data_IF_925205563117
#
_entry.id   IF_925205563117
#
_cell.length_a   1.000
_cell.length_b   1.000
_cell.length_c   1.000
_cell.angle_alpha   90.00
_cell.angle_beta   90.00
_cell.angle_gamma   90.00
#
_symmetry.space_group_name_H-M   'P 1'
#
loop_
_entity.id
_entity.type
_entity.pdbx_description
1 polymer ?
#
# COMPACT_ATOMS: atom_id res chain seq x y z
N UNK A 1 7.08 8.64 -15.08
CA UNK A 1 7.15 7.48 -14.45
C UNK A 1 5.85 7.73 -14.13
N UNK A 2 4.90 6.55 -13.16
CA UNK A 2 3.58 6.85 -12.59
C UNK A 2 3.51 7.53 -11.38
N UNK A 3 4.30 7.70 -10.71
CA UNK A 3 4.19 8.31 -9.57
C UNK A 3 4.84 10.03 -9.62
N UNK A 4 5.49 10.94 -10.87
CA UNK A 4 5.94 11.90 -10.84
C UNK A 4 5.25 13.17 -10.49
N UNK A 5 3.57 13.27 -10.99
CA UNK A 5 3.34 14.47 -10.36
C UNK A 5 2.93 14.20 -8.74
N UNK A 6 2.61 13.15 -8.16
CA UNK A 6 2.46 13.35 -6.42
C UNK A 6 3.83 12.71 -5.89
N UNK A 7 5.08 12.87 -6.56
CA UNK A 7 6.05 13.04 -6.09
C UNK A 7 6.17 14.95 -5.64
N UNK A 8 5.71 15.37 -6.70
CA UNK A 8 6.35 17.13 -6.99
C UNK A 8 5.49 17.93 -6.22
N UNK A 9 3.90 16.90 -5.90
CA UNK A 9 2.65 17.38 -5.03
C UNK A 9 3.35 17.56 -3.25
N UNK A 10 4.13 15.97 -3.55
CA UNK A 10 4.43 15.76 -1.99
C UNK A 10 5.75 16.74 -1.48
N UNK A 11 6.48 16.79 -2.47
CA UNK A 11 8.14 17.48 -2.09
C UNK A 11 7.24 18.99 -1.79
N UNK A 12 6.34 19.58 -2.42
CA UNK A 12 5.92 21.20 -2.07
C UNK A 12 4.93 21.02 -0.90
N UNK A 13 4.33 20.18 -0.66
CA UNK A 13 2.72 20.31 -0.50
C UNK A 13 2.84 19.24 1.51
N UNK A 14 3.49 18.25 1.45
CA UNK A 14 3.45 17.24 2.98
C UNK A 14 3.63 17.69 3.52
N UNK A 15 4.83 18.87 3.84
CA UNK A 15 4.89 19.00 4.98
C UNK A 15 6.63 17.96 5.31
N UNK A 16 6.88 17.11 5.16
CA UNK A 16 7.53 16.28 5.25
C UNK A 16 8.99 16.53 4.91
N UNK A 17 9.84 16.45 5.54
CA UNK A 17 11.63 16.97 5.23
C UNK A 17 11.86 15.56 3.91
N UNK A 18 12.85 15.76 3.16
CA UNK A 18 13.11 15.06 2.21
C UNK A 18 14.11 13.92 2.51
N UNK A 19 14.75 14.12 3.79
CA UNK A 19 15.61 13.13 4.91
C UNK A 19 14.84 12.08 5.40
N UNK A 20 13.91 12.63 5.90
CA UNK A 20 12.91 11.54 6.42
C UNK A 20 11.71 10.64 5.41
N UNK A 21 12.13 10.77 3.86
CA UNK A 21 11.88 10.07 2.98
C UNK A 21 13.15 8.87 3.01
N UNK A 22 12.81 7.64 3.10
CA UNK A 22 13.62 7.07 2.76
C UNK A 22 13.37 5.65 2.28
N UNK A 23 13.71 5.48 0.24
CA UNK A 23 13.05 4.53 0.08
C UNK A 23 13.99 2.95 -0.14
N UNK A 24 13.47 2.04 -0.31
CA UNK A 24 14.33 0.92 -0.50
C UNK A 24 15.33 0.61 -2.00
N UNK A 25 16.56 -0.01 -1.36
CA UNK A 25 17.59 -0.30 -2.25
C UNK A 25 16.97 -1.36 -3.68
N UNK A 26 17.36 -1.17 -4.76
CA UNK A 26 17.04 -2.32 -5.73
C UNK A 26 17.02 -3.70 -4.66
N UNK A 27 18.35 -3.50 -4.23
CA UNK A 27 18.34 -5.22 -3.50
C UNK A 27 17.27 -5.74 -2.61
N UNK A 28 16.79 -4.59 -1.91
CA UNK A 28 16.21 -4.84 -1.02
C UNK A 28 14.65 -5.07 -1.51
N UNK A 29 14.07 -4.58 -2.54
CA UNK A 29 12.98 -4.82 -3.29
C UNK A 29 13.08 -6.40 -4.24
N UNK A 30 14.53 -6.38 -4.48
CA UNK A 30 14.98 -7.79 -5.22
C UNK A 30 14.64 -9.10 -4.26
N UNK A 31 15.18 -8.51 -2.72
CA UNK A 31 14.67 -9.68 -1.77
C UNK A 31 13.43 -10.05 -1.74
N UNK A 32 11.89 -8.59 -1.86
CA UNK A 32 11.07 -8.32 -1.24
C UNK A 32 10.43 -9.74 -2.46
N UNK A 33 10.72 -9.29 -3.45
CA UNK A 33 10.37 -10.35 -5.03
C UNK A 33 10.69 -11.43 -4.47
N UNK A 34 11.80 -11.86 -4.69
CA UNK A 34 12.53 -13.61 -4.22
C UNK A 34 11.32 -13.96 -2.84
N UNK A 35 11.17 -13.54 -1.49
CA UNK A 35 10.25 -13.94 -1.02
C UNK A 35 8.91 -14.29 -1.18
N UNK A 36 8.07 -13.31 -2.11
CA UNK A 36 7.24 -13.36 -2.61
C UNK A 36 6.97 -14.41 -3.80
N UNK A 37 8.31 -14.47 -4.50
CA UNK A 37 7.92 -15.46 -5.31
C UNK A 37 7.21 -14.95 -6.52
N UNK A 38 7.08 -13.47 -6.65
CA UNK A 38 6.78 -12.81 -8.05
C UNK A 38 7.53 -11.52 -8.12
N UNK A 39 7.58 -10.67 -9.63
CA UNK A 39 7.71 -9.29 -9.84
C UNK A 39 6.41 -8.72 -9.12
N UNK A 40 7.20 -7.34 -9.03
CA UNK A 40 5.62 -6.54 -8.07
C UNK A 40 5.26 -5.61 -9.41
N UNK A 41 4.18 -5.23 -9.28
CA UNK A 41 4.06 -4.12 -10.47
C UNK A 41 4.93 -2.71 -10.59
N UNK A 42 4.81 -2.00 -11.46
CA UNK A 42 6.10 -1.29 -11.87
C UNK A 42 6.08 -0.21 -11.05
N UNK A 43 4.01 0.72 -10.53
CA UNK A 43 4.21 1.55 -9.87
C UNK A 43 4.48 1.74 -8.35
N UNK A 44 4.15 0.11 -8.42
CA UNK A 44 4.71 -0.39 -6.33
C UNK A 44 5.82 -0.53 -6.41
N UNK A 45 7.18 -0.76 -7.37
CA UNK A 45 8.67 -0.86 -7.56
C UNK A 45 8.75 0.61 -7.29
N UNK A 46 8.31 1.84 -8.29
CA UNK A 46 8.43 3.14 -8.02
C UNK A 46 8.19 3.74 -6.66
N UNK A 47 6.81 3.17 -5.78
CA UNK A 47 7.00 3.82 -4.25
C UNK A 47 7.94 2.52 -3.33
N UNK A 48 8.31 1.61 -3.59
CA UNK A 48 9.20 1.18 -2.53
C UNK A 48 10.48 2.13 -2.42
N UNK A 49 10.97 2.46 -3.97
CA UNK A 49 12.46 2.74 -4.43
C UNK A 49 11.97 4.70 -3.73
N UNK A 50 11.21 4.85 -3.77
CA UNK A 50 11.05 6.36 -3.74
C UNK A 50 10.49 6.48 -1.67
N UNK A 51 9.61 5.50 -0.96
CA UNK A 51 9.87 6.00 0.46
C UNK A 51 9.25 4.25 1.30
N UNK A 52 9.99 3.14 0.36
CA UNK A 52 9.17 2.17 0.95
C UNK A 52 9.55 1.66 2.38
N UNK A 53 10.86 2.33 2.94
CA UNK A 53 11.14 2.42 4.07
C UNK A 53 10.73 3.10 5.27
N UNK A 54 10.44 4.42 4.91
CA UNK A 54 10.29 5.38 5.68
C UNK A 54 9.76 6.58 5.01
N UNK A 55 8.42 7.61 5.60
CA UNK A 55 8.13 8.41 5.10
C UNK A 55 7.53 9.63 6.23
N UNK A 56 8.51 9.78 7.35
CA UNK A 56 8.08 10.61 7.95
C UNK A 56 6.85 10.43 8.52
N UNK A 57 5.60 11.19 8.91
CA UNK A 57 4.07 10.93 9.19
C UNK A 57 3.47 10.17 8.73
N UNK A 58 3.60 10.28 7.19
CA UNK A 58 2.99 9.96 6.50
C UNK A 58 2.25 8.51 6.30
N UNK A 59 1.32 7.75 6.43
CA UNK A 59 1.03 6.59 6.59
C UNK A 59 1.40 6.27 7.68
N UNK A 60 1.28 7.04 8.70
CA UNK A 60 1.83 6.24 9.88
C UNK A 60 0.35 5.34 10.73
N UNK A 61 0.90 4.35 11.39
CA UNK A 61 0.15 3.53 12.15
C UNK A 61 -0.46 2.55 10.83
N UNK A 62 0.60 2.34 9.98
CA UNK A 62 -0.46 1.38 8.84
C UNK A 62 1.33 0.81 8.64
N UNK A 63 0.62 -0.83 8.73
CA UNK A 63 1.89 -1.94 8.01
C UNK A 63 1.61 -1.37 6.39
N UNK A 64 2.44 -0.96 5.59
CA UNK A 64 2.43 -0.64 4.56
C UNK A 64 4.33 -0.81 4.23
N UNK A 65 4.96 -0.50 4.58
CA UNK A 65 6.39 -0.45 4.42
C UNK A 65 7.17 -1.46 4.83
N UNK A 66 8.58 -1.25 3.90
CA UNK A 66 9.37 -2.69 4.02
C UNK A 66 9.89 -3.47 5.16
N UNK A 67 10.07 -2.59 6.33
CA UNK A 67 9.98 -2.94 7.88
C UNK A 67 9.25 -3.66 8.22
N UNK A 68 7.60 -3.51 7.95
CA UNK A 68 6.50 -4.05 8.38
C UNK A 68 5.98 -5.23 8.02
N UNK A 69 7.07 -6.45 7.59
CA UNK A 69 7.35 -7.56 7.05
C UNK A 69 5.51 -7.90 5.74
N UNK A 70 6.18 -7.30 5.07
CA UNK A 70 4.99 -6.95 3.79
C UNK A 70 5.12 -8.42 3.45
N UNK A 71 5.83 -9.62 3.33
CA UNK A 71 4.77 -10.80 3.16
C UNK A 71 4.32 -12.05 4.04
N UNK A 72 4.18 -10.90 4.97
CA UNK A 72 3.53 -11.45 6.36
C UNK A 72 2.03 -10.79 6.36
N UNK A 73 1.98 -9.60 5.45
CA UNK A 73 0.73 -8.83 5.63
C UNK A 73 -0.63 -10.17 4.83
N UNK A 74 0.08 -10.86 3.87
CA UNK A 74 -0.94 -12.09 3.51
C UNK A 74 -1.52 -12.85 4.35
N UNK A 75 -1.14 -13.34 5.24
CA UNK A 75 -1.69 -14.00 6.51
C UNK A 75 -2.66 -13.68 7.47
N UNK A 76 -2.37 -12.12 7.44
CA UNK A 76 -2.99 -11.24 8.21
C UNK A 76 -4.60 -10.70 7.28
N UNK A 77 -4.08 -10.91 5.98
CA UNK A 77 -5.46 -10.45 5.17
C UNK A 77 -6.22 -11.86 5.40
N UNK A 78 -5.72 -12.96 5.43
CA UNK A 78 -6.77 -14.21 5.40
C UNK A 78 -7.04 -14.44 6.97
N UNK A 79 -6.67 -13.86 7.85
CA UNK A 79 -6.90 -14.26 9.46
C UNK A 79 -8.08 -13.08 9.21
N UNK A 80 -8.00 -11.94 8.79
CA UNK A 80 -9.25 -11.26 8.87
C UNK A 80 -10.46 -11.56 8.35
N UNK A 81 -10.32 -12.13 7.02
CA UNK A 81 -11.02 -12.63 6.05
C UNK A 81 -12.01 -13.92 6.83
N UNK A 82 -11.26 -14.74 7.61
CA UNK A 82 -11.43 -16.02 8.15
C UNK A 82 -12.45 -15.49 8.87
N UNK A 83 -11.81 -14.90 10.48
CA UNK A 83 -12.83 -14.16 11.41
C UNK A 83 -14.29 -13.67 10.56
N UNK A 84 -14.01 -12.81 9.05
CA UNK A 84 -15.78 -12.08 8.81
C UNK A 84 -15.89 -13.51 7.64
N UNK A 85 -15.76 -14.82 7.74
CA UNK A 85 -16.52 -15.91 7.22
C UNK A 85 -16.73 -15.31 5.60
N UNK A 86 -15.35 -15.14 5.03
CA UNK A 86 -14.73 -14.82 3.79
C UNK A 86 -13.90 -15.58 3.50
N UNK A 87 -13.38 -16.58 3.62
CA UNK A 87 -12.86 -17.73 3.12
C UNK A 87 -12.88 -17.57 1.82
N UNK A 88 -11.56 -17.42 1.03
CA UNK A 88 -11.63 -17.67 -0.18
C UNK A 88 -11.69 -16.19 -1.40
N UNK A 89 -12.35 -15.11 -0.36
CA UNK A 89 -12.25 -13.79 -0.82
C UNK A 89 -11.25 -13.25 -1.58
N UNK A 90 -10.03 -13.64 -1.12
CA UNK A 90 -8.26 -13.12 -1.44
C UNK A 90 -8.31 -13.77 -2.55
N UNK A 91 -8.03 -13.11 -3.66
CA UNK A 91 -7.30 -13.60 -5.08
C UNK A 91 -6.05 -14.28 -5.01
N UNK A 92 -6.00 -15.42 -5.45
CA UNK A 92 -4.65 -16.17 -5.93
C UNK A 92 -3.60 -15.46 -6.03
N UNK A 93 -3.73 -14.50 -6.79
CA UNK A 93 -2.65 -12.97 -7.34
C UNK A 93 -2.64 -12.34 -6.51
N UNK A 94 -3.40 -12.24 -5.57
CA UNK A 94 -3.28 -10.75 -4.84
C UNK A 94 -1.84 -10.44 -4.07
N UNK A 95 -1.45 -9.19 -4.21
CA UNK A 95 -0.27 -8.65 -3.34
C UNK A 95 -0.80 -7.55 -2.25
N UNK A 96 -0.86 -8.52 -1.09
CA UNK A 96 -1.23 -7.31 -0.36
C UNK A 96 0.14 -6.33 0.54
N UNK A 97 -0.16 -5.52 0.16
CA UNK A 97 0.57 -4.47 0.36
C UNK A 97 0.41 -3.21 1.79
N UNK A 98 -0.74 -3.30 2.13
CA UNK A 98 -1.54 -1.96 3.10
C UNK A 98 -2.33 -3.30 4.25
N UNK A 99 -2.15 -3.08 5.29
CA UNK A 99 -2.74 -3.39 6.42
C UNK A 99 -2.82 -2.63 7.68
N UNK A 100 -4.41 -1.88 8.01
CA UNK A 100 -4.50 -0.86 9.26
C UNK A 100 -4.83 -1.55 10.35
N UNK A 101 -4.16 -1.49 11.10
CA UNK A 101 -4.02 -1.97 12.28
C UNK A 101 -5.52 -3.44 13.01
N UNK A 102 -5.35 -4.75 11.82
CA UNK A 102 -5.31 -5.87 11.63
C UNK A 102 -6.86 -5.49 11.21
N UNK A 103 -7.74 -4.50 10.67
CA UNK A 103 -9.23 -4.65 10.21
C UNK A 103 -9.05 -4.00 8.99
N UNK A 104 -8.32 -2.94 8.56
CA UNK A 104 -8.17 -2.91 6.96
C UNK A 104 -7.25 -3.04 6.15
N UNK A 105 -7.67 -3.90 5.59
CA UNK A 105 -6.73 -4.73 3.95
C UNK A 105 -7.10 -3.84 2.53
N UNK A 106 -5.63 -3.87 2.09
CA UNK A 106 -5.43 -3.36 0.70
C UNK A 106 -4.82 -4.01 0.09
N UNK A 107 -5.05 -4.43 -1.40
CA UNK A 107 -4.32 -5.33 -2.33
C UNK A 107 -4.61 -4.98 -3.35
N UNK A 108 -3.27 -5.63 -4.66
CA UNK A 108 -3.59 -5.19 -5.88
C UNK A 108 -3.64 -7.03 -6.78
N UNK A 109 -3.89 -7.29 -7.77
CA UNK A 109 -3.82 -7.98 -8.10
C UNK A 109 -2.62 -7.80 -9.54
N UNK A 110 -1.79 -9.43 -9.61
CA UNK A 110 -0.50 -9.19 -10.23
C UNK A 110 -0.45 -9.30 -12.05
N UNK A 111 -1.95 -9.48 -12.21
CA UNK A 111 -2.54 -9.55 -13.09
C UNK A 111 -3.04 -8.95 -13.92
N UNK A 112 -3.55 -7.66 -13.23
CA UNK A 112 -3.98 -6.11 -13.74
C UNK A 112 -2.77 -5.16 -14.19
N UNK A 113 -1.53 -4.95 -14.36
CA UNK A 113 -0.56 -4.51 -15.26
C UNK A 113 0.30 -3.82 -14.02
N UNK A 114 0.82 -2.71 -14.21
CA UNK A 114 1.79 -2.13 -13.72
C UNK A 114 1.46 -0.62 -12.95
N UNK A 115 0.63 -0.45 -13.02
CA UNK A 115 -0.14 0.09 -12.45
C UNK A 115 -1.87 0.32 -11.79
N UNK A 116 -1.55 -1.07 -11.17
CA UNK A 116 -3.04 -1.66 -11.07
C UNK A 116 -4.18 -0.99 -10.07
N UNK A 117 -5.06 -1.79 -10.32
CA UNK A 117 -6.16 -1.05 -9.66
C UNK A 117 -5.91 -1.85 -7.59
N UNK A 118 -6.14 -0.53 -6.93
CA UNK A 118 -6.54 -1.31 -5.68
C UNK A 118 -7.78 -1.88 -4.54
N UNK A 119 -7.81 -2.98 -4.52
CA UNK A 119 -8.85 -3.57 -3.61
C UNK A 119 -8.62 -3.66 -2.09
N UNK A 120 -9.93 -3.26 -1.60
CA UNK A 120 -10.08 -3.48 0.02
C UNK A 120 -10.86 -3.57 0.49
N UNK A 121 -10.88 -4.03 1.59
CA UNK A 121 -11.97 -4.75 2.56
C UNK A 121 -11.93 -3.91 4.06
N UNK A 122 -12.72 -3.65 4.83
CA UNK A 122 -12.97 -2.99 5.94
C UNK A 122 -13.88 -3.64 7.03
N UNK A 123 -13.09 -4.11 8.37
CA UNK A 123 -14.29 -4.42 9.08
C UNK A 123 -15.04 -3.90 9.78
N UNK A 124 -16.59 -4.28 10.15
CA UNK A 124 -17.70 -2.95 10.51
C UNK A 124 -17.73 -2.93 10.02
N UNK A 125 -17.96 -2.50 8.41
CA UNK A 125 -18.79 -1.64 7.86
C UNK A 125 -19.46 -2.77 6.86
N UNK A 126 -20.22 -2.59 5.93
CA UNK A 126 -22.04 -3.08 5.50
C UNK A 126 -21.22 -3.61 4.03
N UNK A 127 -19.46 -4.02 4.36
CA UNK A 127 -19.34 -4.49 2.86
C UNK A 127 -18.53 -6.36 3.57
N UNK A 128 -19.21 -6.70 1.89
CA UNK A 128 -19.39 -8.72 2.23
C UNK A 128 -18.53 -9.12 1.62
N UNK A 129 -17.28 -8.27 0.81
CA UNK A 129 -16.67 -8.71 0.09
C UNK A 129 -15.28 -7.47 -0.11
N UNK A 130 -14.13 -7.95 -0.66
CA UNK A 130 -13.39 -7.13 -1.09
C UNK A 130 -13.85 -6.31 -1.83
N UNK A 131 -14.12 -4.87 -2.50
CA UNK A 131 -14.08 -4.43 -3.47
C UNK A 131 -13.00 -2.99 -3.89
N UNK A 132 -13.21 -2.57 -5.63
CA UNK A 132 -12.25 -2.23 -5.88
C UNK A 132 -12.20 -0.48 -5.20
N UNK A 133 -11.12 -0.21 -4.59
CA UNK A 133 -11.62 1.33 -4.03
C UNK A 133 -10.92 2.26 -5.05
N UNK A 134 -10.00 2.24 -5.54
CA UNK A 134 -8.97 2.73 -6.20
C UNK A 134 -8.77 2.25 -7.74
N UNK A 135 -9.11 3.40 -8.72
CA UNK A 135 -8.84 2.99 -10.17
C UNK A 135 -7.26 2.08 -10.37
N UNK A 136 -6.12 3.05 -9.43
CA UNK A 136 -4.95 2.41 -9.66
C UNK A 136 -3.75 2.87 -8.54
N UNK A 137 -2.82 2.42 -8.59
CA UNK A 137 -1.76 2.62 -7.17
C UNK A 137 -2.00 3.94 -7.06
N UNK A 138 -1.17 4.40 -8.29
CA UNK A 138 -1.32 6.28 -8.44
C UNK A 138 -2.08 6.87 -7.18
N UNK A 139 -3.62 6.51 -8.17
CA UNK A 139 -4.77 6.82 -7.44
C UNK A 139 -5.07 6.82 -5.48
N UNK A 140 -4.66 5.32 -5.38
CA UNK A 140 -4.41 5.46 -3.79
C UNK A 140 -3.42 6.53 -3.32
N UNK A 141 -2.69 6.26 -3.89
CA UNK A 141 -1.03 7.57 -2.89
C UNK A 141 -1.59 8.84 -3.03
N UNK A 142 -2.08 9.47 -4.55
CA UNK A 142 -3.05 10.55 -4.30
C UNK A 142 -4.22 10.86 -3.22
N UNK A 143 -4.67 10.01 -3.37
CA UNK A 143 -5.86 10.08 -1.95
C UNK A 143 -5.37 9.97 -0.65
N UNK A 144 -4.23 8.78 -0.36
CA UNK A 144 -3.63 9.15 0.69
C UNK A 144 -2.86 10.49 1.16
N UNK A 145 -2.22 10.96 -0.03
CA UNK A 145 -1.56 12.51 0.20
C UNK A 145 -2.85 13.13 1.06
N UNK A 146 -3.73 13.37 0.26
CA UNK A 146 -4.54 14.44 0.33
C UNK A 146 -5.02 14.32 2.00
N UNK A 147 -5.51 13.15 2.40
CA UNK A 147 -5.81 12.12 3.35
C UNK A 147 -5.33 13.34 4.70
N UNK A 148 -3.44 13.13 4.35
CA UNK A 148 -2.90 13.40 5.21
C UNK A 148 -2.54 14.94 5.26
N UNK A 149 -3.15 15.80 3.97
CA UNK A 149 -2.87 16.83 4.18
C UNK A 149 -4.13 17.94 4.58
N UNK A 150 -5.51 17.00 4.75
CA UNK A 150 -6.51 17.06 5.19
C UNK A 150 -6.45 17.46 6.84
N UNK A 151 -5.57 16.33 7.49
CA UNK A 151 -5.11 16.20 8.70
C UNK A 151 -3.82 16.97 9.13
N UNK A 152 -2.95 17.08 8.79
CA UNK A 152 -2.41 18.57 9.04
C UNK A 152 -2.59 19.95 9.29
N UNK A 153 -3.91 19.91 8.55
CA UNK A 153 -3.77 21.49 8.11
C UNK A 153 -5.33 21.76 9.31
N UNK A 154 -6.11 20.48 9.81
CA UNK A 154 -6.81 20.32 10.74
C UNK A 154 -5.91 20.16 12.56
N UNK A 155 -5.23 20.08 12.53
CA UNK A 155 -3.99 19.87 13.57
C UNK A 155 -2.74 20.35 13.80
#
# INVERSE_FOLDING_TARGET
MYLDAIKREFATSSGIAPEDIVGCSDEEVRRLEDQLGVHVPAAYREWLLWMGRRAGGFLRGTDVFYDSDLPGLKEGALELFHENDLDGALPADALVFYLHQGYVVQFMRLAEGDDPPIYGYSEGKEQRAPTRWYDNLSAWLATELDDHLRWTRAH
#
